data_IF_644587335398
#
_entry.id   IF_644587335398
#
_cell.length_a   1.000
_cell.length_b   1.000
_cell.length_c   1.000
_cell.angle_alpha   90.00
_cell.angle_beta   90.00
_cell.angle_gamma   90.00
#
_symmetry.space_group_name_H-M   'P 1'
#
loop_
_entity.id
_entity.type
_entity.pdbx_description
1 polymer ?
#
# COMPACT_ATOMS: atom_id res chain seq x y z
N UNK A 1 -9.51 -17.07 16.41
CA UNK A 1 -8.74 -16.17 16.11
C UNK A 1 -8.45 -16.12 14.35
N UNK A 2 -7.73 -15.27 13.68
CA UNK A 2 -6.96 -14.85 12.94
C UNK A 2 -5.98 -13.88 12.65
N UNK A 3 -5.06 -14.86 11.27
CA UNK A 3 -3.92 -13.74 10.94
C UNK A 3 -4.19 -12.56 10.55
N UNK A 4 -3.86 -11.37 10.62
CA UNK A 4 -4.25 -10.09 10.48
C UNK A 4 -2.52 -9.64 9.80
N UNK A 5 -2.09 -9.57 8.87
CA UNK A 5 -1.31 -8.76 8.02
C UNK A 5 -0.83 -7.15 8.68
N UNK A 6 0.22 -6.96 9.06
CA UNK A 6 0.47 -5.58 10.00
C UNK A 6 2.03 -5.42 8.77
N UNK A 7 2.33 -4.63 9.29
CA UNK A 7 3.63 -3.84 9.05
C UNK A 7 4.28 -2.78 10.28
N UNK A 8 5.70 -3.73 10.46
CA UNK A 8 6.31 -3.23 11.71
C UNK A 8 6.31 -1.44 12.07
N UNK A 9 6.25 -0.65 12.43
CA UNK A 9 6.91 0.77 12.60
C UNK A 9 7.18 1.20 14.14
N UNK A 10 8.62 0.92 14.09
CA UNK A 10 8.83 0.81 15.67
C UNK A 10 8.79 -0.41 16.21
N UNK A 11 8.28 0.08 17.43
CA UNK A 11 8.16 -0.77 18.20
C UNK A 11 6.74 -1.65 18.94
N UNK A 12 6.25 -0.85 17.17
CA UNK A 12 4.58 -1.21 16.95
C UNK A 12 4.29 -1.95 15.94
N UNK A 13 3.33 -2.46 15.44
CA UNK A 13 2.58 -3.16 14.24
C UNK A 13 1.15 -1.94 13.70
N UNK A 14 1.31 -1.74 12.85
CA UNK A 14 0.94 -1.32 12.11
C UNK A 14 -0.40 -1.90 11.39
N UNK A 15 -1.36 -2.45 11.45
CA UNK A 15 -2.63 -3.05 10.24
C UNK A 15 -2.35 -2.55 9.04
N UNK A 16 -2.30 -3.50 7.97
CA UNK A 16 -2.09 -3.17 6.66
C UNK A 16 -3.70 -3.26 6.15
N UNK A 17 -3.99 -2.20 5.67
CA UNK A 17 -5.26 -2.22 5.05
C UNK A 17 -5.53 -2.10 3.86
N UNK A 18 -5.89 -2.48 2.89
CA UNK A 18 -6.15 -2.79 1.54
C UNK A 18 -7.49 -1.78 0.83
N UNK A 19 -7.17 -1.59 -0.90
CA UNK A 19 -8.04 -1.10 -1.52
C UNK A 19 -9.06 -1.77 -2.19
N UNK A 20 -10.53 -1.79 -1.99
CA UNK A 20 -11.27 -1.66 -3.02
C UNK A 20 -11.15 -1.15 -4.32
N UNK A 21 -12.06 -2.41 -5.21
CA UNK A 21 -11.86 -1.72 -6.96
C UNK A 21 -12.79 -0.06 -6.58
N UNK A 22 -13.75 0.00 -5.93
CA UNK A 22 -14.48 1.31 -6.00
C UNK A 22 -13.48 2.53 -5.07
N UNK A 23 -12.35 2.21 -4.45
CA UNK A 23 -11.58 3.05 -3.76
C UNK A 23 -12.07 2.68 -2.35
N UNK A 24 -13.13 2.40 -2.15
CA UNK A 24 -13.16 1.96 -0.73
C UNK A 24 -11.80 1.64 0.19
N UNK A 25 -11.41 1.63 1.42
CA UNK A 25 -10.57 0.74 2.37
C UNK A 25 -11.39 -0.64 2.68
N UNK A 26 -10.75 -2.15 2.92
CA UNK A 26 -11.01 -2.90 3.56
C UNK A 26 -10.09 -3.31 4.26
N UNK A 27 -10.45 -3.67 5.40
CA UNK A 27 -9.32 -5.11 6.66
C UNK A 27 -9.39 -5.99 6.07
N UNK A 28 -7.79 -6.92 5.61
CA UNK A 28 -8.42 -8.18 5.16
C UNK A 28 -7.72 -8.82 6.07
N UNK A 29 -8.51 -10.54 6.63
CA UNK A 29 -7.56 -11.21 7.72
C UNK A 29 -8.19 -12.98 6.97
N UNK A 30 -6.91 -13.83 7.71
CA UNK A 30 -6.88 -15.06 6.78
C UNK A 30 -7.11 -15.77 8.38
N UNK A 31 -7.89 -16.62 8.04
CA UNK A 31 -8.06 -18.05 8.79
C UNK A 31 -6.78 -19.16 9.05
N UNK A 32 -5.22 -18.68 8.12
CA UNK A 32 -4.28 -19.47 8.29
C UNK A 32 -3.12 -18.78 7.96
N UNK A 33 -1.75 -19.06 8.61
CA UNK A 33 -0.65 -18.53 8.15
C UNK A 33 -0.04 -18.70 6.91
N UNK A 34 -0.59 -19.97 6.53
CA UNK A 34 -0.50 -20.09 5.04
C UNK A 34 -1.07 -19.60 4.17
N UNK A 35 -2.37 -19.25 4.29
CA UNK A 35 -3.38 -18.79 3.59
C UNK A 35 -2.76 -17.13 3.19
N UNK A 36 -1.89 -16.98 4.30
CA UNK A 36 -1.55 -15.00 4.20
C UNK A 36 0.10 -15.04 3.32
N UNK A 37 0.26 -16.04 3.98
CA UNK A 37 1.75 -16.08 3.28
C UNK A 37 1.85 -16.79 1.62
N UNK A 38 0.73 -17.41 1.12
CA UNK A 38 0.29 -17.76 0.06
C UNK A 38 -0.10 -16.46 -0.89
N UNK A 39 -0.69 -15.39 -0.51
CA UNK A 39 -0.83 -14.13 -0.89
C UNK A 39 -0.31 -13.42 -1.11
N UNK A 40 0.26 -12.72 -0.13
CA UNK A 40 1.36 -11.65 0.51
C UNK A 40 2.47 -11.95 0.01
N UNK A 41 2.78 -13.25 0.42
CA UNK A 41 4.62 -13.65 -0.08
C UNK A 41 4.84 -14.00 2.15
N UNK A 42 6.13 -15.06 1.99
CA UNK A 42 6.66 -15.18 3.12
C UNK A 42 7.53 -13.98 4.01
N UNK A 43 7.69 -13.26 3.12
CA UNK A 43 8.01 -11.55 4.19
C UNK A 43 6.83 -10.93 4.77
N UNK A 44 5.85 -11.06 4.17
CA UNK A 44 4.94 -10.64 5.41
C UNK A 44 4.63 -10.84 6.61
N UNK A 45 4.57 -9.99 7.72
CA UNK A 45 4.69 -10.35 9.17
C UNK A 45 2.65 -9.90 8.93
N UNK A 46 2.21 -11.23 10.68
CA UNK A 46 1.52 -11.43 10.75
C UNK A 46 1.01 -10.99 12.52
N UNK A 47 -0.23 -10.79 12.84
CA UNK A 47 -0.21 -10.71 14.07
C UNK A 47 -1.62 -11.83 14.21
N UNK A 48 -2.11 -12.43 15.53
CA UNK A 48 -3.22 -13.25 15.70
C UNK A 48 -4.18 -12.13 16.54
N UNK A 49 -5.49 -11.72 15.73
CA UNK A 49 -6.78 -11.07 16.79
C UNK A 49 -7.80 -11.61 16.50
N UNK A 50 -8.67 -11.24 16.92
CA UNK A 50 -9.84 -11.80 17.05
C UNK A 50 -10.72 -10.65 16.09
N UNK A 51 -11.48 -11.73 15.35
CA UNK A 51 -12.52 -10.81 14.05
C UNK A 51 -13.07 -9.35 15.11
N UNK A 52 -13.60 -9.34 16.11
CA UNK A 52 -14.19 -8.09 17.02
C UNK A 52 -13.00 -6.87 17.04
N UNK A 53 -12.10 -7.38 17.67
CA UNK A 53 -11.14 -6.44 17.87
C UNK A 53 -10.24 -6.14 16.23
N UNK A 54 -10.44 -7.29 15.46
CA UNK A 54 -9.53 -6.23 14.25
C UNK A 54 -10.90 -4.97 13.48
N UNK A 55 -12.17 -5.45 13.88
CA UNK A 55 -13.38 -4.57 13.57
C UNK A 55 -12.99 -3.06 14.05
N UNK A 56 -12.96 -3.49 15.51
CA UNK A 56 -12.86 -2.33 16.59
C UNK A 56 -11.59 -0.95 16.08
N UNK A 57 -10.18 -1.74 15.62
CA UNK A 57 -9.09 -0.74 15.42
C UNK A 57 -9.27 -0.78 14.04
N UNK A 58 -9.79 -0.72 13.04
CA UNK A 58 -10.46 -0.75 11.42
C UNK A 58 -11.23 0.45 11.62
N UNK A 59 -12.55 0.81 12.64
CA UNK A 59 -13.68 1.49 12.83
C UNK A 59 -13.08 2.92 12.94
N UNK A 60 -12.35 3.31 13.58
CA UNK A 60 -12.03 4.73 13.17
C UNK A 60 -10.96 5.23 12.10
N UNK A 61 -10.77 4.12 11.63
CA UNK A 61 -10.00 4.48 10.07
C UNK A 61 -11.31 4.62 8.67
N UNK A 62 -12.27 4.80 9.10
CA UNK A 62 -13.01 4.65 8.13
C UNK A 62 -13.07 3.17 7.32
N UNK A 63 -13.00 2.01 7.74
CA UNK A 63 -13.06 0.85 7.43
C UNK A 63 -13.89 -0.09 8.23
N UNK A 64 -15.21 -0.72 7.74
CA UNK A 64 -16.23 -1.31 8.13
C UNK A 64 -16.33 -3.02 7.09
N UNK A 65 -15.65 -3.01 6.01
CA UNK A 65 -15.64 -4.10 5.41
C UNK A 65 -14.45 -4.79 6.11
N UNK A 66 -14.56 -5.95 6.11
CA UNK A 66 -13.42 -7.20 6.50
C UNK A 66 -13.70 -8.59 5.61
N UNK A 67 -12.70 -8.87 4.92
CA UNK A 67 -12.68 -9.90 4.10
C UNK A 67 -11.88 -10.51 4.43
N UNK A 68 -12.55 -12.12 4.98
CA UNK A 68 -11.93 -13.23 5.41
C UNK A 68 -11.59 -14.17 4.81
N UNK A 69 -10.24 -14.33 3.86
CA UNK A 69 -9.49 -15.22 3.21
C UNK A 69 -9.87 -14.87 2.01
N UNK A 70 -9.13 -13.48 1.57
CA UNK A 70 -9.57 -13.48 -0.04
C UNK A 70 -9.21 -14.55 -1.03
N UNK A 71 -10.10 -14.33 -2.16
CA UNK A 71 -9.96 -15.60 -3.11
C UNK A 71 -9.17 -14.77 -3.81
N UNK A 72 -8.19 -15.47 -4.70
CA UNK A 72 -7.22 -14.71 -5.94
C UNK A 72 -8.26 -15.10 -7.10
N UNK A 73 -9.26 -14.54 -7.11
CA UNK A 73 -9.82 -14.25 -8.28
C UNK A 73 -9.45 -13.25 -9.46
N UNK A 74 -8.19 -13.09 -9.49
CA UNK A 74 -7.68 -11.96 -10.72
C UNK A 74 -8.14 -12.69 -12.06
N UNK A 75 -8.98 -11.78 -12.78
CA UNK A 75 -9.06 -11.81 -14.20
C UNK A 75 -7.51 -11.39 -14.34
N UNK A 76 -7.69 -11.86 -15.85
CA UNK A 76 -5.63 -11.65 -16.24
C UNK A 76 -5.63 -9.76 -16.76
N UNK A 77 -4.25 -9.22 -15.40
CA UNK A 77 -4.58 -8.11 -15.99
C UNK A 77 -3.88 -7.68 -17.36
N UNK A 78 -4.64 -6.66 -18.05
CA UNK A 78 -4.35 -6.08 -19.10
C UNK A 78 -3.59 -5.28 -18.96
N UNK A 79 -1.96 -5.39 -19.71
CA UNK A 79 -0.68 -4.67 -19.66
C UNK A 79 -1.00 -3.40 -19.79
N UNK A 80 -1.12 -2.77 -18.81
CA UNK A 80 -0.96 -0.84 -18.81
C UNK A 80 -0.08 -0.31 -19.06
N UNK A 81 0.01 -0.08 -20.53
CA UNK A 81 1.19 0.58 -21.17
C UNK A 81 1.40 1.98 -20.54
N UNK A 82 2.61 2.45 -19.80
CA UNK A 82 2.70 3.39 -19.15
C UNK A 82 3.76 4.44 -20.17
N UNK A 83 2.59 5.36 -20.39
CA UNK A 83 3.07 6.55 -21.46
C UNK A 83 4.17 7.12 -20.19
N UNK A 84 4.99 6.96 -20.52
CA UNK A 84 6.43 7.95 -19.84
C UNK A 84 6.45 9.27 -20.56
N UNK A 85 5.50 10.25 -20.16
CA UNK A 85 5.30 11.48 -20.56
C UNK A 85 6.69 12.07 -20.00
N UNK A 86 8.13 12.08 -20.75
CA UNK A 86 9.07 12.73 -20.71
C UNK A 86 8.50 14.82 -20.53
N UNK A 87 8.56 15.03 -19.36
CA UNK A 87 8.56 16.25 -19.31
C UNK A 87 10.13 16.92 -19.66
N UNK A 88 10.13 16.64 -21.28
CA UNK A 88 11.00 18.08 -21.69
C UNK A 88 10.66 19.51 -21.12
N UNK A 89 11.09 20.11 -20.47
CA UNK A 89 11.15 21.68 -20.08
C UNK A 89 12.80 22.21 -20.00
N UNK A 90 12.79 22.72 -21.13
CA UNK A 90 14.22 23.55 -21.20
C UNK A 90 13.57 24.55 -20.01
N UNK A 91 15.49 24.17 -18.73
CA UNK A 91 15.41 25.32 -18.14
C UNK A 91 16.25 26.38 -19.00
N UNK A 92 15.99 27.22 -19.92
CA UNK A 92 17.18 27.92 -20.45
C UNK A 92 17.53 29.29 -19.04
N UNK A 93 19.10 28.57 -18.51
CA UNK A 93 19.57 29.52 -17.61
C UNK A 93 19.87 31.18 -17.94
N UNK A 94 19.26 32.06 -17.48
CA UNK A 94 19.71 33.81 -18.13
C UNK A 94 21.11 33.53 -17.83
N UNK A 95 21.81 33.43 -18.53
CA UNK A 95 22.88 33.88 -18.58
C UNK A 95 22.98 35.75 -18.19
N UNK A 96 24.11 35.34 -17.04
CA UNK A 96 24.40 37.07 -16.60
C UNK A 96 25.46 37.68 -17.37
N UNK A 97 25.87 38.91 -17.80
CA UNK A 97 27.02 38.86 -17.93
C UNK A 97 28.16 38.77 -17.10
N UNK A 98 29.08 38.50 -17.08
CA UNK A 98 30.35 38.68 -15.65
C UNK A 98 30.85 40.35 -16.11
N UNK A 99 30.88 40.69 -15.17
CA UNK A 99 31.27 42.08 -14.92
C UNK A 99 33.34 42.10 -14.96
N UNK A 100 33.63 42.65 -16.14
CA UNK A 100 35.23 42.26 -16.25
C UNK A 100 35.57 43.05 -14.48
N UNK A 101 37.23 42.99 -14.22
CA UNK A 101 37.48 43.42 -13.72
C UNK A 101 38.41 44.61 -14.22
N UNK A 102 38.09 45.95 -14.52
CA UNK A 102 38.90 46.86 -15.03
C UNK A 102 40.10 46.81 -13.66
N UNK A 103 41.61 46.59 -14.46
CA UNK A 103 43.15 47.06 -14.23
C UNK A 103 43.73 47.36 -15.04
#
# INVERSE_FOLDING_TARGET
MLHVPVRAVGTAFALRLFKQRDGSRCAVAFTSATALTMLLGPAQRSVRLAEPALRALAAPLGTTTLVIDPQLVAPPVAARTAVRTSRAAGHAAPRFPALQPQR
#
